data_IF_572224502596
#
_entry.id   IF_572224502596
#
_cell.length_a   1.000
_cell.length_b   1.000
_cell.length_c   1.000
_cell.angle_alpha   90.00
_cell.angle_beta   90.00
_cell.angle_gamma   90.00
#
_symmetry.space_group_name_H-M   'P 1'
#
loop_
_entity.id
_entity.type
_entity.pdbx_description
1 polymer ?
#
# COMPACT_ATOMS: atom_id res chain seq x y z
N UNK A 1 31.95 70.74 -24.13
CA UNK A 1 31.35 70.87 -22.77
C UNK A 1 30.55 69.60 -22.82
N UNK A 2 30.87 68.59 -22.23
CA UNK A 2 30.24 67.38 -22.11
C UNK A 2 29.77 67.21 -20.45
N UNK A 3 28.28 67.22 -20.43
CA UNK A 3 27.75 66.49 -18.97
C UNK A 3 27.54 65.19 -19.34
N UNK A 4 28.27 64.84 -18.20
CA UNK A 4 27.97 63.08 -18.31
C UNK A 4 26.36 62.83 -17.05
N UNK A 5 25.43 62.41 -17.53
CA UNK A 5 24.55 61.75 -16.49
C UNK A 5 24.68 60.32 -16.27
N UNK A 6 24.79 60.51 -14.86
CA UNK A 6 24.84 59.30 -14.03
C UNK A 6 23.22 58.62 -14.06
N UNK A 7 23.30 57.83 -14.78
CA UNK A 7 21.93 57.09 -14.45
C UNK A 7 22.36 55.96 -13.27
N UNK A 8 21.86 55.97 -12.26
CA UNK A 8 21.77 55.08 -10.74
C UNK A 8 20.58 53.83 -11.75
N UNK A 9 21.12 52.63 -11.75
CA UNK A 9 20.68 51.66 -11.62
C UNK A 9 19.86 50.37 -10.51
N UNK A 10 18.79 51.04 -9.78
CA UNK A 10 18.25 50.56 -8.90
C UNK A 10 18.11 48.71 -9.18
N UNK A 11 19.25 48.27 -8.97
CA UNK A 11 19.00 46.63 -9.09
C UNK A 11 17.69 46.15 -7.77
N UNK A 12 16.72 46.07 -8.10
CA UNK A 12 15.73 45.70 -7.17
C UNK A 12 16.05 43.90 -7.25
N UNK A 13 16.92 43.35 -5.89
CA UNK A 13 16.59 41.66 -5.84
C UNK A 13 15.40 41.33 -5.14
N UNK A 14 14.66 41.07 -6.63
CA UNK A 14 13.53 40.26 -5.82
C UNK A 14 14.00 38.59 -5.64
N UNK A 15 14.02 38.89 -4.13
CA UNK A 15 14.14 37.85 -3.20
C UNK A 15 13.18 36.80 -3.61
N UNK A 16 12.93 35.71 -4.60
CA UNK A 16 12.22 34.62 -4.09
C UNK A 16 11.98 34.45 -2.80
N UNK A 17 11.73 34.47 -1.88
CA UNK A 17 11.32 33.77 -0.75
C UNK A 17 11.10 32.41 -1.09
N UNK A 18 11.96 31.65 -1.24
CA UNK A 18 11.16 29.54 -1.31
C UNK A 18 10.83 29.80 -0.39
N UNK A 19 9.54 29.75 -0.25
CA UNK A 19 8.57 28.99 0.58
C UNK A 19 9.03 28.07 1.07
N UNK A 20 9.96 27.50 2.21
CA UNK A 20 10.43 26.85 2.35
C UNK A 20 8.63 25.56 2.83
N UNK A 21 9.09 23.93 1.88
CA UNK A 21 8.16 23.82 2.04
C UNK A 21 7.93 23.12 3.59
N UNK A 22 6.50 23.05 3.22
CA UNK A 22 5.74 23.09 5.05
C UNK A 22 6.25 21.56 5.36
N UNK A 23 6.79 21.71 7.07
CA UNK A 23 7.39 20.72 7.69
C UNK A 23 6.01 19.88 7.94
N UNK A 24 5.99 18.08 7.79
CA UNK A 24 4.84 17.89 7.52
C UNK A 24 5.51 16.35 8.47
N UNK A 25 4.64 15.75 8.91
CA UNK A 25 4.66 14.16 9.71
C UNK A 25 3.75 13.63 8.84
N UNK A 26 3.64 12.17 8.37
CA UNK A 26 2.97 11.11 7.77
C UNK A 26 3.20 10.30 8.44
N UNK A 27 1.62 9.44 8.77
CA UNK A 27 1.29 7.92 9.30
C UNK A 27 0.95 7.51 8.39
N UNK A 28 0.96 6.13 7.84
CA UNK A 28 1.31 5.17 7.15
C UNK A 28 0.32 4.03 7.98
N UNK A 29 -0.87 3.91 8.46
CA UNK A 29 -1.37 3.08 9.32
C UNK A 29 -2.21 1.66 7.81
N UNK A 30 -1.10 0.92 7.72
CA UNK A 30 -1.27 -0.05 6.88
C UNK A 30 -2.04 -1.30 7.62
N UNK A 31 -2.26 -2.59 7.31
CA UNK A 31 -2.95 -3.97 7.41
C UNK A 31 -2.18 -4.55 9.12
N UNK A 32 -1.02 -4.29 9.02
CA UNK A 32 0.00 -4.42 10.27
C UNK A 32 0.90 -3.97 10.42
N UNK A 33 0.38 -2.77 10.88
CA UNK A 33 1.54 -1.68 11.93
C UNK A 33 1.39 -0.31 10.64
N UNK A 34 2.26 0.31 11.57
CA UNK A 34 2.04 1.78 11.52
C UNK A 34 3.17 2.37 10.87
N UNK A 35 3.89 3.16 9.98
CA UNK A 35 4.97 4.16 9.65
C UNK A 35 4.99 4.78 9.68
N UNK A 36 6.13 5.53 10.30
CA UNK A 36 5.79 7.10 10.21
C UNK A 36 6.97 7.93 9.60
N UNK A 37 7.24 8.97 9.02
CA UNK A 37 7.95 9.84 8.39
C UNK A 37 7.39 11.35 8.08
N UNK A 38 8.98 12.63 7.50
CA UNK A 38 8.93 13.53 8.09
C UNK A 38 9.52 14.22 6.66
N UNK A 39 9.23 15.31 6.13
CA UNK A 39 9.62 16.00 5.26
C UNK A 39 10.66 16.85 5.92
N UNK A 40 11.04 16.90 7.16
CA UNK A 40 11.99 17.43 7.98
C UNK A 40 13.35 16.91 8.66
N UNK A 41 13.21 15.20 8.08
CA UNK A 41 14.04 14.36 8.46
C UNK A 41 14.32 13.21 7.86
N UNK A 42 15.44 12.51 7.38
CA UNK A 42 15.18 11.56 6.25
C UNK A 42 15.80 10.01 7.01
N UNK A 43 14.61 9.84 7.64
CA UNK A 43 14.06 8.59 8.75
C UNK A 43 12.46 8.54 8.78
N UNK A 44 12.65 6.48 8.58
CA UNK A 44 11.78 6.21 8.93
C UNK A 44 11.42 5.19 10.02
N UNK A 45 10.31 5.33 10.56
CA UNK A 45 9.98 4.70 11.67
C UNK A 45 9.36 3.86 11.83
N UNK A 46 8.64 2.59 12.60
CA UNK A 46 7.63 1.90 12.54
C UNK A 46 7.27 1.04 14.03
N UNK A 47 6.05 0.44 14.06
CA UNK A 47 5.43 0.01 15.10
C UNK A 47 4.37 -1.63 14.57
N UNK A 48 4.70 -2.20 14.79
CA UNK A 48 3.80 -3.62 14.40
C UNK A 48 2.35 -3.80 15.04
N UNK A 49 1.46 -3.21 14.57
CA UNK A 49 0.15 -3.62 14.81
C UNK A 49 -0.96 -4.40 13.87
N UNK A 50 -1.28 -5.18 14.52
CA UNK A 50 -2.33 -6.44 13.78
C UNK A 50 -4.08 -5.12 13.52
N UNK A 51 -4.20 -4.85 12.34
CA UNK A 51 -5.31 -3.85 12.21
C UNK A 51 -6.18 -5.46 11.46
N UNK A 52 -5.34 -6.29 10.83
CA UNK A 52 -6.52 -7.13 9.75
C UNK A 52 -6.98 -8.26 10.53
N UNK A 53 -6.28 -8.54 11.14
CA UNK A 53 -6.43 -9.92 12.03
C UNK A 53 -7.53 -10.00 13.08
N UNK A 54 -8.04 -8.91 13.18
CA UNK A 54 -9.62 -8.67 14.22
C UNK A 54 -10.63 -8.68 13.21
N UNK A 55 -10.23 -7.64 12.27
CA UNK A 55 -11.41 -7.67 11.10
C UNK A 55 -11.87 -9.21 10.23
N UNK A 56 -10.77 -10.10 10.15
CA UNK A 56 -10.79 -11.15 9.39
C UNK A 56 -11.39 -12.05 10.06
N UNK A 57 -11.15 -11.79 11.71
CA UNK A 57 -12.02 -13.05 12.17
C UNK A 57 -13.19 -12.22 12.97
N UNK A 58 -14.27 -11.23 12.32
CA UNK A 58 -15.47 -10.82 12.41
C UNK A 58 -15.71 -9.48 13.65
N UNK A 59 -14.21 -9.53 14.49
CA UNK A 59 -14.09 -8.30 15.58
C UNK A 59 -13.79 -6.94 14.50
N UNK A 60 -14.02 -5.83 15.51
CA UNK A 60 -13.96 -4.07 14.96
C UNK A 60 -12.47 -4.11 15.51
N UNK A 61 -12.01 -3.15 15.35
CA UNK A 61 -10.78 -2.22 15.49
C UNK A 61 -10.62 -1.72 16.77
N UNK A 62 -11.51 -1.65 17.87
CA UNK A 62 -11.15 -1.31 19.14
C UNK A 62 -10.17 -2.27 19.86
N UNK A 63 -9.95 -3.51 19.95
CA UNK A 63 -8.79 -3.81 20.42
C UNK A 63 -7.74 -2.76 19.73
N UNK A 64 -7.26 -2.55 18.78
CA UNK A 64 -6.49 -1.99 18.20
C UNK A 64 -6.04 -0.19 18.48
N UNK A 65 -7.35 0.28 18.93
CA UNK A 65 -6.88 2.32 19.50
C UNK A 65 -6.29 2.77 20.08
N UNK A 66 -6.00 1.40 21.69
CA UNK A 66 -4.38 2.10 22.44
C UNK A 66 -3.42 1.80 22.39
N UNK A 67 -2.98 0.83 21.64
CA UNK A 67 -1.45 0.12 20.76
C UNK A 67 -1.57 1.68 19.75
N UNK A 68 -2.66 1.65 18.93
CA UNK A 68 -2.54 2.73 17.92
C UNK A 68 -1.96 4.38 18.30
N UNK A 69 -3.06 4.47 19.55
CA UNK A 69 -2.35 5.82 20.25
C UNK A 69 -1.13 5.91 20.52
N UNK A 70 -1.00 5.01 21.20
CA UNK A 70 0.83 4.70 22.13
C UNK A 70 1.49 4.85 20.88
N UNK A 71 1.50 4.43 19.87
CA UNK A 71 2.59 4.09 19.16
C UNK A 71 3.14 5.94 17.95
N UNK A 72 1.69 5.96 17.90
CA UNK A 72 1.62 7.81 16.78
C UNK A 72 1.93 8.66 17.90
N UNK A 73 1.97 8.11 19.07
CA UNK A 73 2.98 9.50 20.22
C UNK A 73 4.63 9.36 20.25
N UNK A 74 5.03 7.80 20.22
CA UNK A 74 6.17 7.54 20.55
C UNK A 74 7.03 7.57 18.48
N UNK A 75 6.32 7.08 17.90
CA UNK A 75 6.89 7.13 16.77
C UNK A 75 7.71 8.37 16.04
N UNK A 76 6.80 9.97 16.40
CA UNK A 76 7.12 11.07 16.48
C UNK A 76 8.70 10.92 17.10
N UNK A 77 8.78 11.04 18.56
CA UNK A 77 9.66 10.44 19.14
C UNK A 77 11.07 10.20 18.75
N UNK A 78 10.66 8.76 18.60
CA UNK A 78 11.65 7.73 18.01
C UNK A 78 12.49 8.18 16.61
N UNK A 79 11.65 9.32 16.11
CA UNK A 79 12.18 9.41 14.46
C UNK A 79 12.26 10.75 14.70
N UNK A 80 12.97 11.55 16.07
CA UNK A 80 13.23 13.20 15.96
C UNK A 80 12.39 13.82 15.28
N UNK A 81 11.07 13.32 15.22
CA UNK A 81 10.31 14.76 14.18
C UNK A 81 9.95 15.44 15.03
N UNK A 82 10.13 16.97 14.21
CA UNK A 82 9.90 18.22 15.30
C UNK A 82 8.29 18.40 15.45
N UNK A 83 8.36 18.95 17.05
CA UNK A 83 7.01 19.06 17.34
C UNK A 83 5.99 19.89 16.39
N UNK A 84 6.83 20.84 16.09
CA UNK A 84 5.69 21.96 15.32
C UNK A 84 5.09 21.32 13.61
N UNK A 85 5.50 20.33 13.00
CA UNK A 85 5.34 19.63 12.01
C UNK A 85 3.79 19.79 11.65
N UNK A 86 3.04 20.05 10.96
CA UNK A 86 1.94 19.25 10.70
C UNK A 86 1.70 17.70 10.90
N UNK A 87 0.49 17.17 11.04
CA UNK A 87 0.48 15.74 11.18
C UNK A 87 -0.64 15.38 10.97
N UNK A 88 -0.93 14.03 9.98
CA UNK A 88 -1.88 13.07 9.19
C UNK A 88 -0.88 11.71 9.27
N UNK A 89 -2.59 11.31 9.66
CA UNK A 89 -2.29 10.02 9.08
C UNK A 89 -3.52 9.14 8.20
N UNK A 90 -2.94 8.17 6.98
CA UNK A 90 -3.58 8.18 6.06
C UNK A 90 -3.91 6.58 6.67
N UNK A 91 -5.35 6.00 7.11
CA UNK A 91 -5.83 4.51 6.84
C UNK A 91 -5.78 3.66 5.55
N UNK A 92 -5.17 2.98 5.07
CA UNK A 92 -6.06 2.35 4.28
C UNK A 92 -6.36 0.74 4.44
N UNK A 93 -6.35 -0.27 3.63
CA UNK A 93 -6.74 -0.84 3.44
C UNK A 93 -7.83 -1.75 4.84
N UNK A 94 -7.09 -2.05 5.81
CA UNK A 94 -7.50 -2.46 7.22
C UNK A 94 -9.02 -1.39 7.47
N UNK A 95 -8.65 -0.01 7.24
CA UNK A 95 -9.16 0.67 7.73
C UNK A 95 -10.54 0.98 6.54
N UNK A 96 -10.46 0.66 5.64
CA UNK A 96 -11.35 1.09 4.40
C UNK A 96 -12.50 -0.33 4.99
N UNK A 97 -11.65 -1.56 5.08
CA UNK A 97 -12.62 -2.69 5.53
C UNK A 97 -13.61 -2.14 6.76
N UNK A 98 -12.65 -1.90 7.99
CA UNK A 98 -13.85 -0.81 8.90
C UNK A 98 -14.45 -0.41 8.30
N UNK A 99 -14.31 0.35 7.62
CA UNK A 99 -15.47 1.51 7.33
C UNK A 99 -16.87 0.90 6.41
N UNK A 100 -16.12 -0.65 5.40
CA UNK A 100 -17.51 -0.57 5.09
C UNK A 100 -18.52 -1.36 5.55
N UNK A 101 -17.64 -1.89 7.06
CA UNK A 101 -18.62 -2.71 8.02
C UNK A 101 -19.41 -1.86 8.45
N UNK A 102 -19.15 -0.74 9.13
CA UNK A 102 -19.49 0.47 10.00
C UNK A 102 -18.66 1.93 10.04
N UNK A 103 -19.10 2.38 9.31
CA UNK A 103 -19.21 3.99 8.84
C UNK A 103 -18.77 4.41 10.58
N UNK A 104 -19.82 4.83 10.80
CA UNK A 104 -19.98 5.61 12.08
C UNK A 104 -19.46 5.04 13.24
N UNK A 105 -18.66 4.00 13.68
CA UNK A 105 -18.32 2.93 14.62
C UNK A 105 -16.62 3.58 14.00
N UNK A 106 -16.09 3.37 13.11
CA UNK A 106 -15.06 3.86 12.10
C UNK A 106 -14.70 5.43 12.99
N UNK A 107 -15.81 6.34 12.55
CA UNK A 107 -15.18 7.70 12.75
C UNK A 107 -15.09 7.99 13.93
N UNK A 108 -16.15 7.32 14.70
CA UNK A 108 -15.44 7.42 16.50
C UNK A 108 -14.15 6.86 17.17
N UNK A 109 -13.91 5.61 16.39
CA UNK A 109 -12.69 5.20 16.52
C UNK A 109 -11.60 6.20 16.17
N UNK A 110 -11.79 6.86 15.27
CA UNK A 110 -10.93 8.28 14.45
C UNK A 110 -10.96 9.09 15.33
N UNK A 111 -11.71 9.69 15.58
CA UNK A 111 -12.34 10.46 16.56
C UNK A 111 -11.64 10.50 18.12
N UNK A 112 -11.29 9.43 18.68
CA UNK A 112 -10.59 9.12 19.72
C UNK A 112 -8.88 9.02 19.81
N UNK A 113 -9.19 8.95 18.32
CA UNK A 113 -7.80 8.22 18.12
C UNK A 113 -6.79 9.93 18.02
N UNK A 114 -7.52 10.83 17.21
CA UNK A 114 -7.34 12.02 17.14
C UNK A 114 -7.32 13.09 18.18
N UNK A 115 -8.20 12.59 19.14
CA UNK A 115 -7.98 13.31 20.59
C UNK A 115 -6.96 12.96 21.44
N UNK A 116 -6.56 12.34 21.26
CA UNK A 116 -5.52 11.61 22.46
C UNK A 116 -3.95 11.41 22.00
N UNK A 117 -4.12 11.52 20.22
CA UNK A 117 -2.62 11.48 19.89
C UNK A 117 -2.26 12.87 19.13
N UNK A 118 -3.26 13.95 18.99
CA UNK A 118 -3.01 14.54 18.25
C UNK A 118 -2.90 14.60 16.57
N UNK A 119 -3.35 13.44 16.35
CA UNK A 119 -3.26 12.60 14.92
C UNK A 119 -4.25 12.42 14.01
N UNK A 120 -4.76 13.26 12.98
CA UNK A 120 -5.95 13.35 12.17
C UNK A 120 -5.73 12.08 11.47
N UNK A 121 -6.54 11.47 11.41
CA UNK A 121 -6.03 9.63 10.98
C UNK A 121 -7.24 10.02 9.68
N UNK A 122 -7.14 9.71 8.38
CA UNK A 122 -8.04 9.45 7.51
C UNK A 122 -8.34 8.11 6.76
N UNK A 123 -9.07 7.85 6.76
CA UNK A 123 -9.53 6.43 5.61
C UNK A 123 -8.94 7.02 4.26
N UNK A 124 -8.52 6.76 3.61
CA UNK A 124 -7.69 7.31 2.16
C UNK A 124 -8.31 5.96 1.21
N UNK A 125 -8.85 6.78 0.22
CA UNK A 125 -9.46 5.91 -1.16
C UNK A 125 -8.84 4.87 -1.75
N UNK A 126 -8.53 3.86 -2.35
CA UNK A 126 -7.15 2.94 -2.88
C UNK A 126 -7.24 3.84 -4.17
N UNK A 127 -7.73 4.60 -5.14
CA UNK A 127 -7.29 5.35 -6.23
C UNK A 127 -5.84 6.16 -5.21
N UNK A 128 -6.07 6.83 -4.23
CA UNK A 128 -5.12 7.78 -3.80
C UNK A 128 -3.91 6.83 -3.15
N UNK A 129 -4.07 5.47 -2.58
CA UNK A 129 -3.36 4.93 -2.35
C UNK A 129 -2.37 4.74 -3.31
N UNK A 130 -2.73 4.21 -4.74
CA UNK A 130 -2.53 3.34 -5.44
C UNK A 130 -1.61 4.58 -6.54
N UNK A 131 -1.88 6.32 -6.31
CA UNK A 131 -1.16 7.13 -6.60
C UNK A 131 0.35 7.51 -5.63
N UNK A 132 0.09 7.28 -4.63
CA UNK A 132 1.07 7.03 -3.57
C UNK A 132 2.46 6.26 -3.95
N UNK A 133 1.64 5.04 -3.98
CA UNK A 133 2.40 4.49 -4.17
C UNK A 133 3.33 4.02 -5.64
N UNK A 134 2.66 4.77 -6.67
CA UNK A 134 3.46 5.17 -8.02
C UNK A 134 4.13 6.51 -7.59
N UNK A 135 4.12 7.39 -7.13
CA UNK A 135 4.71 8.58 -6.60
C UNK A 135 5.85 7.92 -6.13
N UNK A 136 6.10 6.99 -5.37
CA UNK A 136 6.84 6.44 -4.30
C UNK A 136 7.82 5.82 -5.27
N UNK A 137 7.33 4.73 -6.31
CA UNK A 137 8.37 4.45 -7.55
C UNK A 137 9.04 4.94 -8.44
N UNK A 138 8.13 6.31 -8.47
CA UNK A 138 9.04 7.44 -9.40
C UNK A 138 10.05 8.30 -8.81
N UNK A 139 9.84 8.06 -7.36
CA UNK A 139 10.68 8.77 -6.83
C UNK A 139 11.92 7.92 -6.54
N UNK A 140 12.01 6.79 -6.04
CA UNK A 140 13.00 5.85 -5.75
C UNK A 140 13.85 5.24 -6.64
N UNK A 141 12.87 5.26 -7.62
CA UNK A 141 13.42 4.06 -9.15
C UNK A 141 13.72 5.20 -10.21
N UNK A 142 13.22 6.35 -10.21
CA UNK A 142 13.75 7.50 -11.16
C UNK A 142 13.86 7.36 -12.61
N UNK A 143 14.98 7.29 -13.32
CA UNK A 143 14.88 6.60 -14.55
C UNK A 143 15.11 4.74 -14.99
N UNK A 144 15.35 4.38 -13.61
CA UNK A 144 14.74 2.94 -13.80
C UNK A 144 13.33 2.36 -13.67
N UNK A 145 12.66 3.34 -13.56
CA UNK A 145 11.07 3.26 -13.48
C UNK A 145 11.05 3.30 -15.05
N UNK A 146 10.62 2.30 -15.57
CA UNK A 146 10.15 2.01 -17.21
C UNK A 146 8.77 1.16 -17.19
N UNK A 147 8.09 1.28 -16.33
CA UNK A 147 6.74 0.25 -16.67
C UNK A 147 5.84 1.49 -16.27
N UNK A 148 4.56 1.43 -16.89
CA UNK A 148 3.57 2.33 -16.67
C UNK A 148 2.47 2.51 -15.75
N UNK A 149 2.82 1.00 -14.92
CA UNK A 149 2.08 1.21 -13.80
C UNK A 149 2.72 0.14 -12.47
N UNK A 150 2.86 0.75 -10.90
CA UNK A 150 3.25 -0.19 -10.25
C UNK A 150 2.26 -1.13 -9.39
N UNK A 151 2.21 -1.94 -9.39
CA UNK A 151 1.91 -3.32 -8.37
C UNK A 151 1.93 -3.04 -6.73
N UNK A 152 0.88 -2.84 -5.96
CA UNK A 152 0.94 -2.82 -4.79
C UNK A 152 0.26 -4.08 -3.89
N UNK A 153 0.97 -4.98 -3.44
CA UNK A 153 0.69 -5.87 -2.44
C UNK A 153 0.32 -5.78 -0.96
N UNK A 154 -0.82 -5.37 -0.56
CA UNK A 154 -0.43 -5.06 0.87
C UNK A 154 -1.21 -6.09 1.89
N UNK A 155 -1.44 -6.43 3.07
CA UNK A 155 -1.63 -7.73 3.64
C UNK A 155 -3.56 -8.05 2.96
N UNK A 156 -4.27 -6.69 2.74
CA UNK A 156 -5.67 -6.60 3.09
C UNK A 156 -5.98 -6.50 1.46
N UNK A 157 -5.43 -5.66 0.92
CA UNK A 157 -5.87 -4.74 -0.34
C UNK A 157 -4.74 -4.78 -1.62
N UNK A 158 -4.97 -4.76 -2.23
CA UNK A 158 -4.33 -4.87 -4.03
C UNK A 158 -4.32 -3.40 -5.09
N UNK A 159 -3.00 -2.89 -5.26
CA UNK A 159 -3.43 -1.62 -6.11
C UNK A 159 -2.56 -2.22 -7.52
N UNK A 160 -3.36 -1.47 -8.64
CA UNK A 160 -2.19 -1.44 -9.72
C UNK A 160 -2.74 0.17 -10.19
N UNK A 161 -1.50 0.98 -10.44
CA UNK A 161 -1.85 2.23 -10.51
C UNK A 161 -0.30 3.00 -11.26
N UNK A 162 -1.16 3.93 -12.17
CA UNK A 162 -0.50 4.19 -12.99
C UNK A 162 -0.41 5.97 -13.18
N UNK A 163 -0.43 6.85 -14.37
CA UNK A 163 -0.23 8.12 -14.35
C UNK A 163 -1.91 8.48 -13.80
N UNK A 164 -2.57 7.68 -15.10
CA UNK A 164 -3.75 8.20 -15.55
C UNK A 164 -4.80 7.27 -15.28
N UNK A 165 -4.45 6.14 -14.57
CA UNK A 165 -5.61 5.67 -14.24
C UNK A 165 -5.14 4.10 -13.18
N UNK A 166 -5.71 3.69 -12.27
CA UNK A 166 -5.69 3.21 -11.41
C UNK A 166 -6.74 1.97 -11.28
N UNK A 167 -6.57 0.82 -10.31
CA UNK A 167 -7.57 0.02 -10.03
C UNK A 167 -7.01 -0.49 -8.97
N UNK A 168 -7.84 -1.25 -8.06
CA UNK A 168 -7.76 -1.66 -6.92
C UNK A 168 -8.65 -2.59 -6.02
N UNK A 169 -8.23 -3.64 -5.48
CA UNK A 169 -9.75 -4.44 -5.05
C UNK A 169 -9.32 -5.00 -3.34
N UNK A 170 -9.80 -4.97 -1.99
CA UNK A 170 -9.68 -5.99 -1.42
C UNK A 170 -9.05 -7.11 -0.90
N UNK A 171 -8.04 -7.36 -1.87
CA UNK A 171 -7.33 -8.24 -2.17
C UNK A 171 -6.02 -8.71 -2.11
N UNK A 172 -5.48 -8.23 -1.42
CA UNK A 172 -4.00 -8.77 -0.48
C UNK A 172 -3.91 -9.80 -0.16
N UNK A 173 -2.34 -9.91 0.14
CA UNK A 173 -2.08 -11.18 0.61
C UNK A 173 -2.56 -12.45 1.26
N UNK A 174 -3.26 -11.81 2.78
CA UNK A 174 -4.03 -12.50 4.02
C UNK A 174 -5.67 -12.15 3.18
N UNK A 175 -5.98 -11.60 2.53
CA UNK A 175 -7.53 -11.60 2.13
C UNK A 175 -7.50 -12.69 0.71
N UNK A 176 -6.59 -12.42 0.26
CA UNK A 176 -6.53 -13.53 -1.36
C UNK A 176 -6.51 -14.74 -0.38
N UNK A 177 -5.92 -15.28 0.47
CA UNK A 177 -5.57 -16.46 0.86
C UNK A 177 -6.59 -17.07 1.77
N UNK A 178 -7.65 -15.90 2.46
CA UNK A 178 -8.75 -16.23 2.94
C UNK A 178 -9.94 -16.69 1.68
N UNK A 179 -9.83 -16.16 0.62
CA UNK A 179 -10.81 -16.78 -0.37
C UNK A 179 -9.99 -18.18 -0.67
N UNK A 180 -8.65 -18.36 -1.15
CA UNK A 180 -8.78 -19.78 -1.27
C UNK A 180 -8.93 -20.98 -0.08
N UNK A 181 -8.50 -20.55 0.92
CA UNK A 181 -8.83 -20.63 2.83
C UNK A 181 -10.22 -21.54 2.64
N UNK A 182 -10.94 -20.53 2.33
CA UNK A 182 -12.56 -20.73 1.86
C UNK A 182 -13.26 -21.46 1.40
N UNK A 183 -12.94 -21.62 0.30
CA UNK A 183 -12.54 -22.46 -1.59
C UNK A 183 -12.46 -23.85 -1.72
N UNK A 184 -11.16 -23.75 -1.07
CA UNK A 184 -10.68 -25.12 -1.13
C UNK A 184 -10.28 -25.53 0.27
N UNK A 185 -10.77 -25.26 1.50
CA UNK A 185 -10.14 -25.86 2.58
C UNK A 185 -11.33 -25.62 3.42
N UNK A 186 -12.75 -25.20 3.42
CA UNK A 186 -13.83 -24.57 3.64
C UNK A 186 -13.62 -24.23 5.17
N UNK A 187 -12.66 -23.20 5.37
CA UNK A 187 -12.26 -22.55 6.95
C UNK A 187 -11.81 -21.15 6.37
N UNK A 188 -11.97 -20.33 7.63
CA UNK A 188 -11.82 -18.86 7.91
C UNK A 188 -10.38 -18.85 8.54
N UNK A 189 -9.60 -19.75 9.24
CA UNK A 189 -8.38 -19.58 9.54
C UNK A 189 -7.85 -19.39 8.46
N UNK A 190 -5.95 -18.47 9.52
CA UNK A 190 -5.19 -17.76 8.93
C UNK A 190 -4.36 -17.57 9.36
N UNK A 191 -2.73 -18.35 9.33
CA UNK A 191 -2.82 -18.97 7.49
C UNK A 191 -3.44 -20.39 7.62
N UNK A 192 -3.98 -20.83 6.33
CA UNK A 192 -4.57 -22.25 6.40
C UNK A 192 -3.35 -23.11 5.36
N UNK A 193 -3.37 -24.24 5.37
CA UNK A 193 -2.44 -25.19 5.13
C UNK A 193 -3.18 -25.69 3.59
N UNK A 194 -2.63 -24.94 2.52
CA UNK A 194 -3.34 -24.98 1.05
C UNK A 194 -2.32 -26.25 0.36
N UNK A 195 -1.47 -26.74 0.81
CA UNK A 195 -0.40 -27.42 0.42
C UNK A 195 -0.41 -28.92 0.74
N UNK A 196 -0.77 -30.04 0.69
CA UNK A 196 -0.50 -29.94 -1.23
C UNK A 196 -1.74 -29.71 -2.06
N UNK A 197 -1.52 -28.98 -2.63
CA UNK A 197 -2.84 -28.92 -4.05
C UNK A 197 -2.84 -30.15 -4.95
N UNK A 198 -4.04 -30.73 -5.36
CA UNK A 198 -4.47 -31.23 -6.52
C UNK A 198 -4.51 -30.56 -7.77
N UNK A 199 -4.25 -31.47 -9.03
CA UNK A 199 -4.79 -30.35 -10.25
C UNK A 199 -5.39 -29.66 -10.15
N UNK A 200 -6.86 -30.42 -9.64
CA UNK A 200 -8.40 -29.17 -9.60
C UNK A 200 -8.02 -28.57 -8.82
N UNK A 201 -7.66 -28.97 -7.64
CA UNK A 201 -7.76 -27.58 -6.67
C UNK A 201 -6.97 -26.05 -7.15
N UNK A 202 -5.84 -26.66 -7.82
CA UNK A 202 -4.93 -25.45 -8.35
C UNK A 202 -5.52 -24.84 -10.11
N UNK A 203 -6.69 -25.59 -10.49
CA UNK A 203 -7.39 -25.21 -11.62
C UNK A 203 -8.60 -24.06 -10.92
N UNK A 204 -8.83 -24.78 -9.40
CA UNK A 204 -9.83 -24.01 -8.85
C UNK A 204 -9.51 -22.44 -8.17
N UNK A 205 -8.06 -22.83 -7.47
CA UNK A 205 -7.37 -21.71 -7.47
C UNK A 205 -7.69 -20.43 -8.51
N UNK A 206 -7.03 -20.97 -9.95
CA UNK A 206 -6.55 -19.79 -10.86
C UNK A 206 -8.11 -19.42 -11.45
N UNK A 207 -8.73 -20.05 -11.51
CA UNK A 207 -10.11 -19.63 -11.74
C UNK A 207 -10.45 -18.69 -11.02
N UNK A 208 -10.92 -18.52 -9.87
CA UNK A 208 -10.99 -17.79 -8.33
C UNK A 208 -10.17 -16.48 -8.65
N UNK A 209 -8.33 -16.72 -8.99
CA UNK A 209 -7.84 -15.30 -8.86
C UNK A 209 -8.66 -14.85 -10.31
N UNK A 210 -9.10 -15.40 -11.65
CA UNK A 210 -9.02 -14.89 -13.15
C UNK A 210 -10.53 -14.30 -12.67
N UNK A 211 -12.02 -14.64 -11.86
CA UNK A 211 -12.79 -14.25 -11.24
C UNK A 211 -12.61 -12.62 -10.82
N UNK A 212 -11.60 -12.35 -9.65
CA UNK A 212 -11.78 -11.49 -8.66
C UNK A 212 -10.81 -10.42 -9.22
N UNK A 213 -10.14 -10.75 -9.83
CA UNK A 213 -9.13 -10.01 -11.43
C UNK A 213 -9.84 -9.19 -12.36
N UNK A 214 -11.08 -10.28 -12.76
CA UNK A 214 -11.54 -10.04 -13.90
C UNK A 214 -11.88 -8.31 -14.19
N UNK A 215 -12.32 -7.19 -13.62
CA UNK A 215 -12.51 -6.21 -13.40
C UNK A 215 -11.22 -5.06 -13.69
N UNK A 216 -10.04 -5.69 -13.17
CA UNK A 216 -8.73 -5.21 -13.20
C UNK A 216 -8.73 -4.74 -15.03
N UNK A 217 -8.95 -5.70 -15.40
CA UNK A 217 -8.19 -5.70 -17.24
C UNK A 217 -9.60 -5.23 -18.18
N UNK A 218 -10.58 -4.91 -17.04
CA UNK A 218 -11.97 -3.69 -17.76
C UNK A 218 -11.22 -2.39 -17.34
N UNK A 219 -10.82 -1.90 -16.65
CA UNK A 219 -10.67 -0.99 -15.45
C UNK A 219 -9.35 -0.39 -15.91
N UNK A 220 -8.25 -0.69 -16.38
CA UNK A 220 -7.03 -0.67 -16.82
C UNK A 220 -7.00 -0.13 -18.65
N UNK A 221 -5.97 1.08 -19.03
CA UNK A 221 -6.00 0.51 -20.44
C UNK A 221 -4.93 -0.87 -21.03
N UNK A 222 -5.02 -1.68 -22.58
CA UNK A 222 -5.66 -2.17 -22.96
C UNK A 222 -3.42 -3.00 -22.64
N UNK A 223 -2.86 -2.31 -22.57
CA UNK A 223 -1.27 -2.36 -22.55
C UNK A 223 -0.86 -1.79 -21.07
N UNK A 224 -0.84 -2.74 -20.25
CA UNK A 224 0.09 -2.22 -18.71
C UNK A 224 1.29 -3.11 -18.70
N UNK A 225 2.49 -2.43 -18.68
CA UNK A 225 3.09 -2.58 -17.70
C UNK A 225 3.07 -2.72 -16.06
N UNK A 226 3.81 -3.54 -16.06
CA UNK A 226 4.24 -3.80 -14.06
C UNK A 226 5.39 -3.38 -13.46
N UNK A 227 5.46 -2.54 -12.36
CA UNK A 227 7.05 -2.83 -11.73
C UNK A 227 5.99 -2.76 -10.34
N UNK A 228 6.28 -4.47 -9.48
CA UNK A 228 6.15 -4.69 -8.38
C UNK A 228 7.12 -3.91 -7.27
N UNK A 229 6.24 -3.71 -6.16
CA UNK A 229 7.10 -2.77 -5.00
C UNK A 229 7.15 -3.20 -3.66
N UNK A 230 5.95 -4.27 -3.28
CA UNK A 230 5.58 -4.83 -2.11
C UNK A 230 6.30 -6.27 -1.76
N UNK A 231 6.59 -5.85 -0.45
CA UNK A 231 7.70 -7.43 0.00
C UNK A 231 6.96 -8.56 -0.25
N UNK A 232 5.81 -9.23 -0.47
CA UNK A 232 5.09 -10.25 -0.97
C UNK A 232 6.38 -10.71 -1.91
N UNK A 233 6.31 -9.76 -3.10
CA UNK A 233 6.81 -10.00 -4.55
C UNK A 233 8.58 -9.78 -4.03
N UNK A 234 9.30 -8.61 -3.86
CA UNK A 234 10.77 -8.43 -3.38
C UNK A 234 11.51 -9.70 -2.42
N UNK A 235 10.77 -9.89 -1.84
CA UNK A 235 11.11 -10.59 -0.63
C UNK A 235 10.94 -12.24 -0.47
N UNK A 236 9.11 -12.56 -1.18
CA UNK A 236 8.79 -13.53 -0.94
C UNK A 236 8.77 -14.53 -2.82
N UNK A 237 8.74 -13.63 -3.66
CA UNK A 237 7.77 -14.68 -4.89
C UNK A 237 9.36 -14.47 -5.64
N UNK A 238 10.24 -14.00 -5.75
CA UNK A 238 11.53 -13.31 -6.53
C UNK A 238 12.39 -14.15 -5.95
N UNK A 239 12.74 -14.06 -4.81
CA UNK A 239 14.07 -15.43 -4.53
C UNK A 239 13.40 -16.99 -4.50
N UNK A 240 12.46 -17.33 -4.56
CA UNK A 240 12.12 -18.51 -4.77
C UNK A 240 11.99 -18.43 -6.22
N UNK A 241 11.53 -18.25 -6.52
CA UNK A 241 11.66 -18.16 -8.48
C UNK A 241 12.77 -18.33 -8.73
N UNK A 242 13.58 -17.68 -8.25
CA UNK A 242 15.33 -17.52 -8.55
C UNK A 242 16.28 -18.60 -8.05
N UNK A 243 15.68 -19.53 -6.89
CA UNK A 243 16.03 -20.62 -6.55
C UNK A 243 15.76 -21.44 -7.11
N UNK A 244 13.71 -21.71 -7.96
CA UNK A 244 13.55 -22.87 -8.40
C UNK A 244 14.14 -22.86 -10.13
N UNK A 245 14.62 -21.74 -10.88
CA UNK A 245 14.28 -21.61 -12.07
C UNK A 245 16.20 -20.95 -12.62
N UNK A 246 16.65 -20.68 -11.34
CA UNK A 246 17.80 -19.81 -11.25
C UNK A 246 17.85 -18.87 -11.64
N UNK A 247 18.97 -17.83 -11.44
CA UNK A 247 19.24 -16.50 -11.25
C UNK A 247 18.67 -15.46 -12.75
N UNK A 248 18.81 -16.63 -13.81
CA UNK A 248 19.20 -16.12 -15.42
C UNK A 248 16.93 -15.77 -15.56
N UNK A 249 16.28 -16.64 -14.71
CA UNK A 249 14.54 -16.52 -15.00
C UNK A 249 14.18 -15.20 -14.18
N UNK A 250 15.27 -14.41 -13.67
CA UNK A 250 14.78 -13.35 -12.76
C UNK A 250 15.54 -11.86 -13.07
N UNK A 251 16.39 -12.02 -14.11
CA UNK A 251 17.29 -10.83 -14.53
C UNK A 251 16.76 -9.67 -14.82
N UNK A 252 15.90 -9.64 -16.18
CA UNK A 252 14.89 -8.95 -16.42
C UNK A 252 13.21 -8.64 -16.29
N UNK A 253 13.71 -9.42 -14.94
CA UNK A 253 12.03 -8.98 -13.88
C UNK A 253 11.59 -11.17 -14.24
N UNK A 254 10.45 -10.80 -13.17
CA UNK A 254 9.58 -11.74 -13.15
C UNK A 254 8.60 -12.34 -14.38
N UNK A 255 9.26 -13.62 -15.37
CA UNK A 255 8.60 -13.95 -16.44
C UNK A 255 7.51 -14.77 -16.04
N UNK A 256 5.98 -14.42 -16.71
CA UNK A 256 4.91 -15.39 -15.97
C UNK A 256 5.27 -16.46 -15.99
N UNK A 257 5.63 -16.68 -17.33
CA UNK A 257 6.04 -18.38 -17.89
C UNK A 257 7.07 -19.23 -16.50
N UNK A 258 8.08 -18.29 -15.95
CA UNK A 258 8.59 -18.80 -14.90
C UNK A 258 7.72 -18.77 -13.43
N UNK A 259 6.99 -17.78 -13.17
CA UNK A 259 5.97 -17.96 -12.77
C UNK A 259 5.16 -19.14 -12.29
N UNK A 260 4.47 -19.55 -13.43
CA UNK A 260 3.40 -20.21 -13.90
C UNK A 260 4.44 -21.70 -13.40
N UNK A 261 5.75 -22.03 -13.81
CA UNK A 261 6.60 -23.32 -13.99
C UNK A 261 6.37 -23.41 -12.14
N UNK A 262 6.74 -22.60 -11.52
CA UNK A 262 7.14 -22.32 -10.20
C UNK A 262 5.90 -22.76 -9.24
N UNK A 263 4.95 -21.97 -9.84
CA UNK A 263 3.35 -22.51 -8.80
C UNK A 263 3.24 -23.90 -9.10
N UNK A 264 3.32 -24.63 -10.28
CA UNK A 264 3.05 -25.95 -10.45
C UNK A 264 4.09 -27.10 -10.16
N UNK A 265 5.38 -27.01 -9.91
CA UNK A 265 6.36 -27.46 -9.54
C UNK A 265 5.93 -27.24 -7.64
N UNK A 266 5.70 -26.16 -6.72
CA UNK A 266 5.40 -26.15 -5.57
C UNK A 266 4.01 -26.28 -5.15
N UNK A 267 3.01 -26.51 -6.07
CA UNK A 267 1.51 -27.21 -5.27
C UNK A 267 1.37 -27.86 -4.90
N UNK A 268 2.43 -29.62 -5.38
CA UNK A 268 1.96 -30.38 -5.09
C UNK A 268 2.42 -31.03 -3.78
N UNK A 269 3.39 -29.89 -3.62
CA UNK A 269 4.56 -30.29 -2.20
C UNK A 269 4.24 -29.92 -1.11
N UNK A 270 4.13 -30.48 -0.24
CA UNK A 270 3.84 -30.36 1.34
C UNK A 270 4.77 -28.95 1.94
N UNK A 271 4.23 -28.33 2.44
CA UNK A 271 4.65 -26.58 3.38
C UNK A 271 6.32 -26.88 3.69
N UNK A 272 6.27 -28.13 4.36
CA UNK A 272 7.86 -28.22 4.41
C UNK A 272 8.78 -28.90 3.75
N UNK A 273 8.32 -29.43 2.49
CA UNK A 273 9.01 -29.74 1.32
C UNK A 273 9.54 -27.95 0.38
N UNK A 274 8.48 -27.23 0.55
CA UNK A 274 8.07 -25.97 -0.19
C UNK A 274 9.21 -25.16 0.92
N UNK A 275 9.35 -25.04 1.87
CA UNK A 275 9.84 -24.51 2.94
C UNK A 275 11.75 -24.63 2.62
N UNK A 276 12.27 -25.82 2.27
CA UNK A 276 12.95 -26.41 2.19
C UNK A 276 13.52 -26.10 1.26
N UNK A 277 13.33 -26.20 -0.20
CA UNK A 277 13.60 -25.89 -1.40
C UNK A 277 13.64 -24.41 -1.63
N UNK A 278 12.83 -23.70 -1.11
CA UNK A 278 12.58 -22.08 -1.27
C UNK A 278 13.86 -21.06 -0.65
N UNK A 279 13.59 -21.82 0.40
CA UNK A 279 14.17 -21.12 1.88
C UNK A 279 13.50 -19.81 1.80
N UNK A 280 13.71 -18.72 2.56
CA UNK A 280 13.60 -17.42 2.42
C UNK A 280 12.97 -17.18 4.36
N UNK A 281 12.44 -16.12 4.27
CA UNK A 281 11.50 -15.62 5.81
C UNK A 281 11.16 -16.62 6.23
N UNK A 282 10.43 -17.10 7.67
CA UNK A 282 9.51 -17.99 7.81
C UNK A 282 8.38 -17.50 7.24
N UNK A 283 8.19 -15.88 7.97
CA UNK A 283 6.71 -15.15 7.92
C UNK A 283 6.46 -15.23 6.30
N UNK A 284 6.89 -15.53 5.35
CA UNK A 284 6.48 -15.36 3.66
C UNK A 284 5.66 -16.90 3.32
N UNK A 285 6.79 -18.05 4.28
CA UNK A 285 6.46 -19.53 3.85
C UNK A 285 5.34 -19.98 3.35
N UNK A 286 4.20 -19.17 4.79
CA UNK A 286 2.87 -19.65 4.56
C UNK A 286 2.10 -18.96 3.41
N UNK A 287 1.93 -17.92 2.88
CA UNK A 287 1.84 -17.36 2.30
C UNK A 287 2.43 -17.64 0.44
N UNK A 288 3.32 -18.23 0.58
CA UNK A 288 4.02 -17.72 -1.03
C UNK A 288 3.47 -18.55 -2.27
N UNK A 289 2.39 -19.82 -1.89
CA UNK A 289 2.12 -20.04 -3.32
C UNK A 289 0.77 -19.30 -3.31
N UNK A 290 -0.05 -18.85 -2.82
CA UNK A 290 -0.90 -17.82 -2.89
C UNK A 290 -0.71 -16.68 -3.14
N UNK A 291 0.43 -16.21 -2.94
CA UNK A 291 1.42 -14.77 -3.55
C UNK A 291 1.40 -15.20 -4.79
N UNK A 292 1.76 -16.19 -5.18
CA UNK A 292 2.41 -16.36 -6.73
C UNK A 292 1.04 -16.72 -7.37
N UNK A 293 0.04 -17.35 -6.98
CA UNK A 293 -1.03 -17.49 -7.94
C UNK A 293 -1.99 -16.00 -7.76
N UNK A 294 -1.91 -15.28 -6.90
CA UNK A 294 -2.39 -13.93 -7.28
C UNK A 294 -1.67 -13.04 -8.40
N UNK A 295 -0.44 -13.09 -8.03
CA UNK A 295 0.96 -12.23 -9.29
C UNK A 295 0.21 -12.94 -10.45
N UNK A 296 0.20 -13.91 -10.64
CA UNK A 296 0.15 -14.95 -11.75
C UNK A 296 -1.09 -14.26 -12.29
N UNK A 297 -2.33 -14.14 -11.77
CA UNK A 297 -3.64 -13.81 -12.05
C UNK A 297 -3.81 -12.58 -12.11
N UNK A 298 -2.84 -11.37 -11.72
CA UNK A 298 -2.44 -10.09 -11.82
C UNK A 298 -1.91 -10.23 -13.47
N UNK A 299 -0.81 -10.44 -13.83
CA UNK A 299 -0.23 -10.42 -14.76
C UNK A 299 -1.52 -11.40 -16.00
N UNK A 300 -2.37 -12.15 -15.64
CA UNK A 300 -3.13 -12.79 -17.03
C UNK A 300 -4.50 -11.23 -17.34
N UNK A 301 -4.71 -10.93 -16.22
CA UNK A 301 -6.06 -9.67 -15.99
C UNK A 301 -5.52 -8.80 -16.76
N UNK A 302 -3.97 -8.46 -16.83
CA UNK A 302 -3.34 -7.35 -17.48
C UNK A 302 -2.85 -7.77 -19.13
N UNK A 303 -3.28 -8.86 -19.28
CA UNK A 303 -2.25 -9.32 -20.50
C UNK A 303 -0.41 -9.16 -20.54
N UNK A 304 -0.04 -8.94 -18.78
CA UNK A 304 1.35 -9.14 -18.53
C UNK A 304 2.36 -10.52 -19.05
N UNK A 305 3.26 -9.93 -19.37
CA UNK A 305 3.94 -11.60 -19.50
C UNK A 305 5.14 -11.23 -18.52
N UNK A 306 5.88 -10.16 -18.46
CA UNK A 306 6.84 -9.59 -17.41
C UNK A 306 6.34 -8.66 -16.39
N UNK A 307 6.83 -9.35 -15.00
CA UNK A 307 6.61 -8.52 -13.80
C UNK A 307 7.74 -8.05 -13.67
N UNK A 308 7.76 -6.46 -13.78
CA UNK A 308 9.35 -5.90 -13.14
C UNK A 308 8.87 -5.94 -11.60
N UNK A 309 10.39 -5.95 -10.86
CA UNK A 309 10.46 -5.93 -9.25
C UNK A 309 11.02 -4.79 -9.04
N UNK A 310 11.33 -3.88 -8.32
CA UNK A 310 11.65 -2.83 -7.50
C UNK A 310 12.98 -3.54 -6.44
N UNK A 311 13.84 -2.88 -6.14
CA UNK A 311 15.25 -3.73 -6.16
C UNK A 311 15.12 -3.70 -4.25
N UNK A 312 14.29 -2.51 -3.75
CA UNK A 312 13.39 -2.08 -2.04
C UNK A 312 12.22 -1.86 -1.98
N UNK A 313 11.66 -2.38 -1.08
CA UNK A 313 10.20 -2.28 -0.41
C UNK A 313 10.04 -0.62 -0.21
N UNK A 314 9.09 -0.16 -0.74
CA UNK A 314 8.59 1.34 -1.14
C UNK A 314 6.96 1.15 0.02
N UNK A 315 7.03 2.56 0.13
CA UNK A 315 5.66 2.61 1.04
C UNK A 315 4.99 3.76 0.32
N UNK A 316 3.67 4.08 1.26
CA UNK A 316 2.73 5.10 0.94
C UNK A 316 3.10 6.39 1.35
N UNK A 317 4.33 6.96 2.28
CA UNK A 317 5.04 7.69 2.74
C UNK A 317 5.12 9.07 2.18
N UNK A 318 5.70 8.54 0.55
CA UNK A 318 6.22 9.55 -0.10
C UNK A 318 4.91 10.74 -0.51
N UNK A 319 3.60 9.47 -0.98
CA UNK A 319 2.56 10.37 -1.27
C UNK A 319 2.00 11.32 -0.50
N UNK A 320 1.68 10.66 1.18
CA UNK A 320 0.88 10.66 1.93
C UNK A 320 2.00 12.39 2.54
N UNK A 321 2.77 12.39 2.70
CA UNK A 321 3.61 13.79 2.33
C UNK A 321 3.47 14.68 1.93
N UNK A 322 3.23 14.35 0.55
CA UNK A 322 3.30 15.48 -0.68
C UNK A 322 1.59 15.42 -0.80
N UNK A 323 1.00 15.26 -0.42
CA UNK A 323 -1.18 15.21 -0.41
C UNK A 323 -1.28 16.93 0.80
N UNK A 324 -1.50 17.64 0.01
CA UNK A 324 -1.55 18.82 0.54
C UNK A 324 -3.13 19.00 0.89
N UNK A 325 -4.12 18.08 0.05
CA UNK A 325 -5.23 17.37 0.56
C UNK A 325 -5.41 16.83 1.78
N UNK A 326 -5.01 15.51 1.98
CA UNK A 326 -4.94 15.14 3.22
C UNK A 326 -4.84 15.89 4.40
N UNK A 327 -3.69 17.02 4.40
CA UNK A 327 -3.36 17.66 5.49
C UNK A 327 -4.38 18.59 5.68
N UNK A 328 -4.77 19.40 4.85
CA UNK A 328 -6.31 20.12 4.69
C UNK A 328 -7.26 19.70 5.45
N UNK A 329 -7.28 18.07 5.27
CA UNK A 329 -8.40 17.42 6.08
C UNK A 329 -7.90 16.79 7.35
N UNK A 330 -6.70 17.26 7.53
CA UNK A 330 -6.03 17.16 8.89
C UNK A 330 -6.52 17.70 9.79
N UNK A 331 -6.51 19.57 9.04
CA UNK A 331 -6.90 20.68 10.28
C UNK A 331 -8.36 20.45 10.54
N UNK A 332 -9.39 20.24 9.33
CA UNK A 332 -10.76 20.10 9.48
C UNK A 332 -11.43 18.48 10.12
N UNK A 333 -10.64 17.96 10.82
CA UNK A 333 -10.42 16.50 10.80
C UNK A 333 -12.26 15.93 11.38
N UNK A 334 -12.51 17.17 12.55
CA UNK A 334 -14.13 16.42 12.58
C UNK A 334 -15.13 16.93 11.50
N UNK A 335 -14.93 17.67 10.57
CA UNK A 335 -15.85 17.73 9.48
C UNK A 335 -15.61 16.63 8.40
N UNK A 336 -14.34 16.42 8.81
CA UNK A 336 -14.26 14.81 7.40
C UNK A 336 -14.62 13.74 8.03
N UNK A 337 -14.84 13.59 9.39
CA UNK A 337 -15.44 12.75 10.47
C UNK A 337 -17.09 12.64 10.39
N UNK A 338 -17.65 13.91 10.25
CA UNK A 338 -18.99 13.83 10.00
C UNK A 338 -19.19 13.64 8.42
N UNK A 339 -18.30 13.77 7.46
CA UNK A 339 -19.06 13.53 6.29
C UNK A 339 -18.64 12.36 6.30
N UNK A 340 -17.51 11.35 6.58
CA UNK A 340 -17.27 10.37 6.35
C UNK A 340 -18.08 9.33 6.75
N UNK A 341 -19.10 9.49 8.12
CA UNK A 341 -20.31 8.86 8.63
C UNK A 341 -21.63 8.90 7.69
N UNK A 342 -21.56 10.07 6.52
CA UNK A 342 -22.62 9.71 5.37
C UNK A 342 -22.45 9.25 4.03
N UNK A 343 -21.08 9.28 3.81
CA UNK A 343 -20.58 9.52 2.39
C UNK A 343 -19.46 8.92 1.91
N UNK A 344 -18.98 7.80 3.60
CA UNK A 344 -18.02 6.69 3.29
C UNK A 344 -16.92 7.68 2.72
N UNK A 345 -15.90 6.50 1.88
CA UNK A 345 -14.64 6.96 1.43
C UNK A 345 -14.92 8.40 0.55
N UNK A 346 -16.05 8.49 -0.45
CA UNK A 346 -16.22 9.90 -1.15
C UNK A 346 -15.84 11.21 -0.02
N UNK A 347 -16.14 10.83 1.22
CA UNK A 347 -15.53 12.30 2.13
C UNK A 347 -14.48 12.46 1.91
N UNK A 348 -13.42 11.76 1.14
CA UNK A 348 -12.16 12.28 1.00
C UNK A 348 -12.04 13.15 0.15
N UNK A 349 -12.65 13.03 -1.13
CA UNK A 349 -12.76 13.98 -2.43
C UNK A 349 -13.79 15.24 -2.04
N UNK A 350 -14.06 15.21 -0.77
CA UNK A 350 -15.06 16.78 -0.95
C UNK A 350 -13.98 17.96 -0.34
N UNK A 351 -14.49 18.82 -0.43
CA UNK A 351 -13.28 20.22 -0.06
C UNK A 351 -13.15 20.56 1.08
N UNK A 352 -12.26 20.74 1.72
CA UNK A 352 -11.96 20.96 2.83
C UNK A 352 -12.43 22.52 3.25
N UNK A 353 -12.75 23.32 2.58
CA UNK A 353 -12.99 24.66 2.38
C UNK A 353 -14.60 24.79 2.56
N UNK A 354 -15.35 23.89 2.36
CA UNK A 354 -16.81 23.75 2.48
C UNK A 354 -16.94 23.84 4.37
N UNK A 355 -15.76 23.26 4.72
CA UNK A 355 -16.17 23.15 6.14
C UNK A 355 -15.87 24.29 7.10
N UNK A 356 -16.88 24.87 7.76
CA UNK A 356 -17.31 25.91 8.70
C UNK A 356 -16.13 25.92 9.81
N UNK A 357 -15.66 26.44 10.19
CA UNK A 357 -14.78 26.52 11.23
C UNK A 357 -15.50 26.13 12.33
#
# INVERSE_FOLDING_TARGET
MCRAAWALAAALLCACAWADAPCRIAYDLGSSGIRAGSTAVDTVVQADIDYLGPLLAGRGLEETVAPTRAALRELAERGGFPAHCQRVGGGFSAWRLALERDSATLADILARIAAESGVAVLAIPQGIEGAYSHLAARRALGSRFRTSHVLDIGGGSLQIAGERSAWGALLGQKAWQRELCRALRVTDALPCALQPMTREELATARALAAALLGEAGKALPETVSLTAISRPVTRGILPAVARLEGDGAVREGLARSSLATAIDRLAGMTPQEMARLVGGPERFAPYLLSDMLLVEGVLIATGGQTLQVAETDLTNLPGLLADDHAFAWGRRHACYLARLRREGLDAYFGDPADCSE
#
